data_IF_100872036037
#
_entry.id   IF_100872036037
#
_cell.length_a   1.000
_cell.length_b   1.000
_cell.length_c   1.000
_cell.angle_alpha   90.00
_cell.angle_beta   90.00
_cell.angle_gamma   90.00
#
_symmetry.space_group_name_H-M   'P 1'
#
loop_
_entity.id
_entity.type
_entity.pdbx_description
1 polymer ?
#
# COMPACT_ATOMS: atom_id res chain seq x y z
N UNK A 1 -10.28 -1.20 25.22
CA UNK A 1 -9.04 -1.66 24.27
C UNK A 1 -8.77 -0.09 24.01
N UNK A 2 -7.69 0.70 24.70
CA UNK A 2 -7.01 2.22 24.84
C UNK A 2 -6.39 2.02 23.49
N UNK A 3 -7.04 2.87 22.29
CA UNK A 3 -6.61 3.52 20.67
C UNK A 3 -4.92 3.60 21.55
N UNK A 4 -4.04 3.25 20.11
CA UNK A 4 -2.88 3.91 20.53
C UNK A 4 -2.68 5.21 19.88
N UNK A 5 -3.67 6.07 20.53
CA UNK A 5 -3.32 7.64 20.49
C UNK A 5 -3.18 7.97 19.19
N UNK A 6 -2.64 8.83 18.91
CA UNK A 6 -2.34 9.96 17.45
C UNK A 6 -1.38 9.15 16.80
N UNK A 7 -0.64 7.95 17.27
CA UNK A 7 0.25 7.48 16.22
C UNK A 7 -0.59 6.17 15.81
N UNK A 8 -1.75 5.82 16.07
CA UNK A 8 -2.26 4.44 15.54
C UNK A 8 -3.39 5.21 14.18
N UNK A 9 -3.42 6.97 14.53
CA UNK A 9 -3.68 7.37 13.58
C UNK A 9 -2.78 7.45 11.81
N UNK A 10 -1.49 7.58 12.46
CA UNK A 10 -0.24 7.55 11.56
C UNK A 10 0.24 6.84 11.29
N UNK A 11 -0.11 5.25 11.66
CA UNK A 11 0.47 4.63 11.39
C UNK A 11 -0.31 3.44 11.70
N UNK A 12 -0.17 1.76 11.00
CA UNK A 12 -1.25 1.08 10.75
C UNK A 12 -1.09 0.38 9.55
N UNK A 13 -2.28 -0.07 9.26
CA UNK A 13 -2.34 -0.76 7.84
C UNK A 13 -2.58 0.96 6.91
N UNK A 14 -1.85 0.30 5.96
CA UNK A 14 -1.46 1.64 4.59
C UNK A 14 -3.45 2.15 4.27
N UNK A 15 -3.45 3.51 4.01
CA UNK A 15 -4.82 3.80 3.72
C UNK A 15 -4.49 4.84 3.09
N UNK A 16 -5.48 5.16 2.04
CA UNK A 16 -4.97 6.02 0.73
C UNK A 16 -6.26 6.95 0.49
N UNK A 17 -6.34 8.00 0.23
CA UNK A 17 -7.00 8.46 -0.56
C UNK A 17 -6.74 8.99 -2.17
N UNK A 18 -7.25 8.52 -3.67
CA UNK A 18 -6.65 8.43 -4.85
C UNK A 18 -7.53 9.00 -5.23
N UNK A 19 -7.23 9.80 -6.65
CA UNK A 19 -8.04 10.41 -7.55
C UNK A 19 -7.83 9.74 -9.07
N UNK A 20 -8.71 9.24 -9.87
CA UNK A 20 -8.02 8.58 -10.86
C UNK A 20 -8.57 9.83 -12.34
N UNK A 21 -7.99 9.40 -13.34
CA UNK A 21 -8.02 10.28 -14.58
C UNK A 21 -7.55 9.84 -15.83
N UNK A 22 -8.45 9.30 -16.75
CA UNK A 22 -8.24 8.88 -17.76
C UNK A 22 -7.35 6.96 -17.49
N UNK A 23 -7.89 6.75 -16.56
CA UNK A 23 -7.61 5.25 -16.26
C UNK A 23 -6.11 4.83 -15.38
N UNK A 24 -5.61 6.47 -15.06
CA UNK A 24 -4.49 6.71 -14.58
C UNK A 24 -4.40 7.28 -13.50
N UNK A 25 -3.58 6.83 -12.44
CA UNK A 25 -3.52 7.02 -10.60
C UNK A 25 -3.19 8.70 -11.18
N UNK A 26 -3.96 9.93 -10.67
CA UNK A 26 -3.69 11.21 -10.72
C UNK A 26 -2.54 11.54 -9.95
N UNK A 27 -3.49 11.44 -8.33
CA UNK A 27 -2.76 11.79 -6.93
C UNK A 27 -3.19 10.37 -6.22
N UNK A 28 -2.10 10.61 -5.00
CA UNK A 28 -2.16 9.29 -3.96
C UNK A 28 -2.32 10.34 -2.62
N UNK A 29 -2.78 10.71 -1.64
CA UNK A 29 -2.87 10.97 -0.37
C UNK A 29 -2.78 9.76 0.81
N UNK A 30 -1.68 9.92 1.72
CA UNK A 30 -1.37 8.73 2.43
C UNK A 30 -2.65 9.34 3.92
N UNK A 31 -3.68 8.44 4.20
CA UNK A 31 -4.57 8.91 4.96
C UNK A 31 -3.68 7.98 6.49
N UNK A 32 -3.11 7.27 6.34
CA UNK A 32 -2.01 6.41 7.04
C UNK A 32 -1.17 5.66 6.71
N UNK A 33 -0.04 5.26 6.85
CA UNK A 33 0.92 4.92 6.13
C UNK A 33 1.59 3.24 7.19
N UNK A 34 1.77 2.37 6.63
CA UNK A 34 2.76 1.20 7.56
C UNK A 34 3.95 2.02 8.07
N UNK A 35 4.35 1.43 9.85
CA UNK A 35 5.15 1.48 10.37
C UNK A 35 7.23 1.96 9.26
N UNK A 36 6.87 0.63 8.65
CA UNK A 36 8.15 0.45 8.36
C UNK A 36 8.77 1.50 7.26
N UNK A 37 7.85 2.18 7.04
CA UNK A 37 8.37 3.77 6.10
C UNK A 37 7.86 3.40 5.03
N UNK A 38 8.01 2.53 4.35
CA UNK A 38 7.84 1.85 2.87
C UNK A 38 6.12 2.49 1.41
N UNK A 39 5.17 3.08 2.95
CA UNK A 39 4.13 3.30 2.11
C UNK A 39 4.42 4.73 1.57
N UNK A 40 5.57 5.99 1.78
CA UNK A 40 5.53 7.21 1.60
C UNK A 40 6.40 6.77 0.44
N UNK A 41 7.45 6.03 0.45
CA UNK A 41 9.36 5.68 -0.50
C UNK A 41 7.95 5.47 -1.96
N UNK A 42 7.61 4.60 -2.00
CA UNK A 42 6.94 4.01 -3.12
C UNK A 42 5.82 4.62 -3.86
N UNK A 43 5.64 5.39 -3.50
CA UNK A 43 4.12 6.03 -4.24
C UNK A 43 4.68 7.08 -5.80
N UNK A 44 5.76 7.87 -5.99
CA UNK A 44 6.30 8.42 -6.45
C UNK A 44 6.46 7.20 -7.75
N UNK A 45 6.58 6.30 -7.69
CA UNK A 45 6.80 5.05 -8.92
C UNK A 45 5.28 4.69 -9.18
N UNK A 46 4.09 5.27 -8.61
CA UNK A 46 2.92 4.92 -9.07
C UNK A 46 2.06 5.76 -9.75
N UNK A 47 2.46 7.29 -8.99
CA UNK A 47 1.52 8.01 -9.89
C UNK A 47 1.67 8.04 -11.25
N UNK A 48 0.69 8.19 -12.17
CA UNK A 48 0.83 8.51 -13.63
C UNK A 48 0.67 7.07 -14.00
N UNK A 49 0.96 5.92 -13.67
CA UNK A 49 0.16 4.63 -13.97
C UNK A 49 -0.78 4.03 -14.08
N UNK A 50 -1.11 2.92 -15.62
CA UNK A 50 -2.57 2.64 -15.34
C UNK A 50 -3.03 2.26 -13.84
N UNK A 51 -4.45 1.63 -13.80
CA UNK A 51 -4.39 1.08 -12.48
C UNK A 51 -4.04 -0.29 -12.20
N UNK A 52 -3.81 -0.97 -12.85
CA UNK A 52 -3.87 -2.03 -13.14
C UNK A 52 -2.33 -2.59 -13.13
N UNK A 53 -1.78 -1.91 -13.53
CA UNK A 53 -0.18 -1.44 -13.26
C UNK A 53 0.46 -0.99 -11.51
N UNK A 54 -0.63 0.39 -11.34
CA UNK A 54 0.01 0.73 -10.23
C UNK A 54 -0.08 -0.01 -9.50
N UNK A 55 -1.60 -0.98 -9.00
CA UNK A 55 -1.76 -2.33 -8.33
C UNK A 55 -0.11 -3.43 -7.66
N UNK A 56 0.12 -4.02 -9.44
CA UNK A 56 1.05 -4.29 -9.36
C UNK A 56 2.78 -4.14 -8.74
N UNK A 57 2.71 -3.04 -9.51
CA UNK A 57 3.69 -2.22 -9.15
C UNK A 57 3.83 -1.72 -7.70
N UNK A 58 3.16 -1.50 -7.06
CA UNK A 58 2.78 -0.74 -5.52
C UNK A 58 3.79 -2.17 -4.63
N UNK A 59 2.92 -3.23 -5.11
CA UNK A 59 3.32 -4.64 -4.54
C UNK A 59 4.42 -5.01 -4.46
N UNK A 60 5.14 -4.81 -5.57
CA UNK A 60 6.35 -4.99 -6.17
C UNK A 60 7.24 -3.86 -5.20
N UNK A 61 6.96 -2.78 -5.56
CA UNK A 61 8.56 -1.86 -4.70
C UNK A 61 8.30 -1.84 -3.47
N UNK A 62 7.16 -2.07 -2.44
CA UNK A 62 7.47 -2.41 -1.41
C UNK A 62 7.72 -3.53 -0.97
N UNK A 63 7.72 -4.39 -1.67
CA UNK A 63 8.81 -5.59 -1.27
C UNK A 63 10.76 -5.64 -1.25
N UNK A 64 10.81 -4.70 -2.37
CA UNK A 64 12.22 -4.09 -2.56
C UNK A 64 12.55 -3.08 -1.12
N UNK A 65 11.67 -2.46 -0.61
CA UNK A 65 12.13 -1.52 0.33
C UNK A 65 11.90 -1.64 1.94
N UNK A 66 10.68 -2.81 1.84
CA UNK A 66 10.46 -2.42 3.18
C UNK A 66 11.29 -3.65 4.32
N UNK A 67 11.85 -3.03 5.41
CA UNK A 67 12.83 -3.48 6.23
C UNK A 67 12.62 -4.97 6.74
N UNK A 68 11.41 -5.38 6.59
CA UNK A 68 10.98 -6.96 6.72
C UNK A 68 11.69 -7.95 6.59
N UNK A 69 12.20 -9.11 7.50
CA UNK A 69 13.49 -9.69 7.48
C UNK A 69 12.80 -10.96 6.20
N UNK A 70 13.31 -10.86 4.42
CA UNK A 70 13.26 -11.61 3.37
C UNK A 70 13.58 -12.73 3.86
N UNK A 71 14.28 -13.31 4.67
CA UNK A 71 14.79 -14.88 5.60
C UNK A 71 13.73 -16.23 6.10
N UNK A 72 12.79 -14.44 6.98
CA UNK A 72 12.09 -15.45 7.35
C UNK A 72 10.60 -15.98 6.53
N UNK A 73 11.21 -16.94 6.09
CA UNK A 73 10.23 -17.68 4.94
C UNK A 73 9.32 -18.46 5.83
N UNK A 74 7.81 -18.51 5.32
CA UNK A 74 7.04 -19.58 5.92
C UNK A 74 6.59 -20.76 5.36
N UNK A 75 6.59 -21.74 5.28
CA UNK A 75 6.57 -23.14 4.52
C UNK A 75 5.44 -23.45 4.28
N UNK A 76 4.42 -22.94 5.10
CA UNK A 76 3.06 -23.37 5.07
C UNK A 76 2.35 -22.87 3.88
N UNK A 77 2.47 -21.12 4.19
CA UNK A 77 1.81 -20.25 2.80
C UNK A 77 2.60 -20.16 1.62
N UNK A 78 4.17 -20.44 1.84
CA UNK A 78 5.06 -20.22 0.40
C UNK A 78 5.47 -18.75 0.78
N UNK A 79 5.11 -17.49 1.55
CA UNK A 79 5.74 -16.65 1.87
C UNK A 79 6.30 -15.96 2.94
N UNK A 80 7.08 -14.88 2.30
CA UNK A 80 8.19 -14.48 3.43
C UNK A 80 7.46 -13.02 3.88
N UNK A 81 7.97 -12.26 5.36
CA UNK A 81 6.83 -10.80 5.65
C UNK A 81 7.41 -10.22 4.47
N UNK A 82 8.02 -9.72 3.52
CA UNK A 82 7.62 -8.92 2.62
C UNK A 82 6.68 -9.15 1.31
N UNK A 83 6.36 -10.33 1.11
CA UNK A 83 5.08 -10.69 0.66
C UNK A 83 3.86 -10.35 0.97
N UNK A 84 3.92 -10.98 2.78
CA UNK A 84 2.79 -9.91 3.17
C UNK A 84 2.86 -8.30 3.37
N UNK A 85 3.55 -7.59 3.40
CA UNK A 85 3.87 -6.24 2.52
C UNK A 85 3.67 -5.56 1.51
N UNK A 86 3.74 -6.33 0.64
CA UNK A 86 3.20 -6.32 -0.82
C UNK A 86 1.83 -6.81 -0.83
N UNK A 87 1.30 -7.33 -0.77
CA UNK A 87 -0.31 -7.95 -0.66
C UNK A 87 -0.93 -6.31 0.52
N UNK A 88 -0.48 -6.37 1.88
CA UNK A 88 -1.26 -5.15 2.70
C UNK A 88 -1.04 -4.21 1.58
N UNK A 89 0.01 -3.42 1.06
CA UNK A 89 -0.23 -2.71 0.50
C UNK A 89 -1.21 -2.42 -1.11
N UNK A 90 -1.11 -3.55 -2.02
CA UNK A 90 -2.30 -3.91 -2.62
C UNK A 90 -3.43 -3.70 -2.65
N UNK A 91 -3.64 -4.36 -1.40
CA UNK A 91 -5.32 -4.37 -0.51
C UNK A 91 -5.82 -2.95 -0.51
N UNK A 92 -4.59 -2.40 -0.01
CA UNK A 92 -5.34 -1.03 -0.06
C UNK A 92 -5.47 -0.22 -0.79
N UNK A 93 -4.56 -0.25 -1.84
CA UNK A 93 -4.72 0.31 -2.96
C UNK A 93 -5.88 0.10 -3.96
N UNK A 94 -6.42 -1.10 -3.70
CA UNK A 94 -7.43 -1.32 -4.43
C UNK A 94 -8.77 -1.46 -3.90
N UNK A 95 -8.36 -0.79 -2.27
CA UNK A 95 -9.76 -0.85 -1.33
C UNK A 95 -10.04 1.29 -1.58
N UNK A 96 -9.05 1.69 -2.30
CA UNK A 96 -9.02 3.22 -2.57
C UNK A 96 -9.48 3.52 -3.65
N UNK A 97 -9.50 2.38 -4.48
CA UNK A 97 -9.79 2.41 -5.68
C UNK A 97 -11.19 1.95 -5.61
N UNK A 98 -11.81 1.14 -5.34
CA UNK A 98 -13.30 0.98 -4.59
C UNK A 98 -14.11 2.19 -4.62
N UNK A 99 -13.58 2.93 -3.58
CA UNK A 99 -13.94 3.68 -2.82
C UNK A 99 -14.34 5.20 -3.93
N UNK A 100 -12.88 5.36 -4.64
CA UNK A 100 -13.30 6.23 -5.54
C UNK A 100 -13.99 6.35 -6.80
N UNK A 101 -14.05 4.85 -7.15
CA UNK A 101 -15.34 4.70 -8.23
C UNK A 101 -16.54 4.56 -7.70
N UNK A 102 -16.70 4.40 -6.11
CA UNK A 102 -18.45 4.67 -5.76
C UNK A 102 -18.48 6.25 -5.06
N UNK A 103 -17.69 6.93 -5.82
CA UNK A 103 -18.41 8.20 -5.69
C UNK A 103 -18.86 8.79 -6.36
N UNK A 104 -18.50 8.29 -8.24
CA UNK A 104 -19.20 8.42 -9.04
C UNK A 104 -20.76 8.73 -10.15
#
# INVERSE_FOLDING_TARGET
>A
MQSAGEYGKQFGLPEYKIEVSNSRISSIEVRRGAPCGATWDVLANVIGLPVEEAITTLAREVQYICYADPSSFDPISGKSPLHYAGDVHAAALKKALSEAGSDS
#
